data_IF_867755100674
#
_entry.id   IF_867755100674
#
_cell.length_a   1.000
_cell.length_b   1.000
_cell.length_c   1.000
_cell.angle_alpha   90.00
_cell.angle_beta   90.00
_cell.angle_gamma   90.00
#
_symmetry.space_group_name_H-M   'P 1'
#
loop_
_entity.id
_entity.type
_entity.pdbx_description
1 polymer ?
#
# COMPACT_ATOMS: atom_id res chain seq x y z
N UNK A 1 9.47 57.69 -1.21
CA UNK A 1 10.50 56.64 -0.38
C UNK A 1 11.57 57.13 -1.05
N UNK A 2 12.46 57.41 -0.07
CA UNK A 2 14.27 57.79 -0.54
C UNK A 2 14.64 56.53 -1.24
N UNK A 3 15.27 56.61 -2.48
CA UNK A 3 16.19 55.24 -2.49
C UNK A 3 17.08 54.61 -1.70
N UNK A 4 17.52 55.11 -1.01
CA UNK A 4 18.25 54.24 0.71
C UNK A 4 17.13 53.67 1.22
N UNK A 5 15.97 54.28 1.50
CA UNK A 5 14.72 53.39 1.86
C UNK A 5 14.51 52.49 1.98
N UNK A 6 14.83 52.23 0.37
CA UNK A 6 14.23 51.09 -0.84
C UNK A 6 14.71 50.23 -0.85
N UNK A 7 16.41 50.47 -0.79
CA UNK A 7 17.58 49.69 -0.40
C UNK A 7 17.86 49.30 1.08
N UNK A 8 17.25 49.75 1.94
CA UNK A 8 17.56 49.15 3.51
C UNK A 8 16.22 48.25 3.14
N UNK A 9 15.45 48.60 2.72
CA UNK A 9 13.85 47.65 3.53
C UNK A 9 14.16 46.16 1.93
N UNK A 10 14.93 46.55 1.38
CA UNK A 10 15.51 45.28 0.31
C UNK A 10 16.51 44.20 0.74
N UNK A 11 17.50 44.95 1.41
CA UNK A 11 18.25 44.49 2.49
C UNK A 11 17.80 43.43 3.35
N UNK A 12 16.99 44.13 4.46
CA UNK A 12 15.89 43.29 5.23
C UNK A 12 15.37 42.21 4.90
N UNK A 13 14.32 42.39 3.61
CA UNK A 13 13.67 41.53 3.03
C UNK A 13 14.51 39.60 2.63
N UNK A 14 15.99 40.24 1.68
CA UNK A 14 16.86 39.36 1.33
C UNK A 14 17.07 38.84 3.01
N UNK A 15 17.18 39.49 4.16
CA UNK A 15 18.43 38.62 5.31
C UNK A 15 16.80 37.40 5.97
N UNK A 16 15.83 38.06 5.59
CA UNK A 16 14.53 37.52 5.94
C UNK A 16 14.24 36.18 5.62
N UNK A 17 14.69 36.03 4.17
CA UNK A 17 13.94 35.54 3.07
C UNK A 17 15.37 34.18 3.76
N UNK A 18 16.27 34.31 3.60
CA UNK A 18 17.41 33.73 3.86
C UNK A 18 17.42 32.46 5.24
N UNK A 19 16.74 33.73 6.52
CA UNK A 19 16.71 32.88 7.94
C UNK A 19 15.29 32.26 7.68
N UNK A 20 14.38 32.77 7.30
CA UNK A 20 13.07 32.22 6.87
C UNK A 20 13.07 30.53 5.86
N UNK A 21 14.10 30.52 5.32
CA UNK A 21 14.04 29.33 4.63
C UNK A 21 15.02 28.38 5.47
N UNK A 22 16.23 28.37 5.84
CA UNK A 22 16.86 28.11 7.05
C UNK A 22 15.81 27.64 8.16
N UNK A 23 15.02 27.95 8.59
CA UNK A 23 14.16 27.51 9.60
C UNK A 23 13.03 26.80 8.86
N UNK A 24 12.73 27.02 7.96
CA UNK A 24 11.76 25.82 7.40
C UNK A 24 12.22 24.56 7.18
N UNK A 25 13.35 24.53 6.64
CA UNK A 25 14.39 23.19 6.16
C UNK A 25 14.41 22.66 7.35
N UNK A 26 14.61 23.19 8.51
CA UNK A 26 14.61 23.00 10.10
C UNK A 26 13.70 22.41 11.08
N UNK A 27 12.53 23.18 10.73
CA UNK A 27 11.14 22.35 11.28
C UNK A 27 10.57 21.40 10.84
N UNK A 28 10.81 21.94 9.11
CA UNK A 28 9.27 21.35 8.21
C UNK A 28 10.47 19.67 7.48
N UNK A 29 11.64 19.37 7.82
CA UNK A 29 12.37 18.36 7.61
C UNK A 29 11.44 16.89 7.19
N UNK A 30 11.47 16.33 6.20
CA UNK A 30 10.69 15.14 5.81
C UNK A 30 11.06 14.07 6.73
N UNK A 31 10.47 13.31 7.27
CA UNK A 31 10.62 11.61 7.78
C UNK A 31 11.83 11.34 6.78
N UNK A 32 13.68 10.96 7.08
CA UNK A 32 14.07 10.19 6.29
C UNK A 32 13.86 8.77 6.04
N UNK A 33 12.54 8.51 6.34
CA UNK A 33 12.44 7.37 5.78
C UNK A 33 11.57 7.09 4.48
N UNK A 34 11.96 6.48 3.63
CA UNK A 34 10.97 5.87 2.15
C UNK A 34 9.95 6.04 2.69
N UNK A 35 8.85 6.30 1.80
CA UNK A 35 7.45 5.91 1.65
C UNK A 35 7.20 5.17 0.73
N UNK A 36 8.01 3.91 1.15
CA UNK A 36 7.49 2.70 0.98
C UNK A 36 6.61 1.98 1.28
N UNK A 37 5.68 2.27 0.45
CA UNK A 37 4.40 1.69 0.87
C UNK A 37 3.86 0.21 0.88
N UNK A 38 3.50 -0.56 1.45
CA UNK A 38 3.63 -2.04 0.72
C UNK A 38 3.48 -2.35 -0.68
N UNK A 39 4.09 -2.33 -1.10
CA UNK A 39 3.57 -2.87 -2.87
C UNK A 39 2.58 -4.21 -2.90
N UNK A 40 1.62 -4.19 -2.89
CA UNK A 40 1.06 -5.41 -2.44
C UNK A 40 1.15 -5.99 -3.80
N UNK A 41 2.20 -7.78 -3.68
CA UNK A 41 2.18 -8.13 -4.70
C UNK A 41 1.14 -9.21 -5.29
N UNK A 42 0.92 -9.22 -6.69
CA UNK A 42 0.10 -9.58 -7.22
C UNK A 42 -0.25 -11.32 -6.64
N UNK A 43 -1.23 -11.34 -6.65
CA UNK A 43 -2.19 -12.49 -6.06
C UNK A 43 -1.66 -13.89 -7.34
N UNK A 44 -1.00 -14.74 -7.08
CA UNK A 44 -0.58 -15.77 -8.38
C UNK A 44 -1.86 -16.27 -8.16
N UNK A 45 -2.33 -16.27 -9.54
CA UNK A 45 -3.51 -17.36 -9.95
C UNK A 45 -3.36 -18.29 -9.55
N UNK A 46 -2.34 -19.42 -9.41
CA UNK A 46 -2.27 -20.80 -8.62
C UNK A 46 -2.64 -20.83 -7.41
N UNK A 47 -3.82 -21.57 -7.74
CA UNK A 47 -4.24 -21.72 -6.22
C UNK A 47 -3.67 -22.95 -5.11
N UNK A 48 -2.93 -23.22 -4.10
CA UNK A 48 -2.41 -24.21 -2.97
C UNK A 48 -3.15 -25.75 -3.58
N UNK A 49 -1.94 -26.46 -3.92
CA UNK A 49 -2.07 -27.79 -3.90
C UNK A 49 -2.66 -28.58 -2.58
N UNK A 50 -4.43 -28.13 -2.74
CA UNK A 50 -5.55 -29.07 -1.48
C UNK A 50 -4.27 -30.45 -0.61
N UNK A 51 -4.11 -31.03 -1.85
CA UNK A 51 -3.63 -32.17 -1.18
C UNK A 51 -2.07 -32.56 -0.60
N UNK A 52 -1.20 -31.99 -1.51
CA UNK A 52 0.43 -31.91 -1.16
C UNK A 52 1.26 -30.54 -0.59
N UNK A 53 0.63 -29.43 -0.41
CA UNK A 53 1.11 -28.18 0.16
C UNK A 53 0.96 -28.26 1.35
N UNK A 54 1.81 -28.55 2.11
CA UNK A 54 2.09 -28.19 3.63
C UNK A 54 1.76 -27.08 4.28
N UNK A 55 1.81 -26.14 3.68
CA UNK A 55 1.16 -24.68 4.18
C UNK A 55 -0.24 -24.54 4.03
N UNK A 56 -0.52 -24.92 3.04
CA UNK A 56 -2.53 -24.63 3.15
C UNK A 56 -2.75 -25.86 4.38
N UNK A 57 -2.48 -27.38 4.27
CA UNK A 57 -2.64 -27.82 5.65
C UNK A 57 -2.26 -27.66 6.90
N UNK A 58 -1.40 -26.62 7.38
CA UNK A 58 -1.88 -26.61 8.39
C UNK A 58 -2.76 -25.29 9.24
N UNK A 59 -3.58 -24.56 7.86
CA UNK A 59 -4.43 -23.27 8.17
C UNK A 59 -5.74 -23.38 7.52
N UNK A 60 -5.64 -24.47 6.31
CA UNK A 60 -7.24 -24.69 5.97
C UNK A 60 -6.97 -26.45 6.50
N UNK A 61 -8.41 -27.25 6.42
CA UNK A 61 -9.39 -28.21 6.72
C UNK A 61 -8.59 -28.74 4.44
N UNK A 62 -8.60 -30.25 4.60
CA UNK A 62 -7.98 -30.57 3.48
C UNK A 62 -8.95 -30.48 2.71
N UNK A 63 -10.36 -30.39 2.85
CA UNK A 63 -11.73 -30.28 2.33
C UNK A 63 -11.76 -29.14 1.83
N UNK A 64 -11.49 -27.89 2.60
CA UNK A 64 -12.03 -26.47 2.63
C UNK A 64 -11.77 -25.94 0.93
N UNK A 65 -10.89 -26.48 -0.12
CA UNK A 65 -10.63 -25.89 -1.67
C UNK A 65 -11.06 -26.69 -2.24
N UNK A 66 -11.59 -27.90 -2.03
CA UNK A 66 -11.90 -29.28 -3.44
C UNK A 66 -13.12 -29.09 -4.43
N UNK A 67 -12.88 -28.42 -5.15
CA UNK A 67 -13.88 -27.70 -6.45
C UNK A 67 -14.51 -29.01 -7.03
N UNK A 68 -14.09 -30.70 -6.73
CA UNK A 68 -14.91 -31.51 -7.18
C UNK A 68 -15.68 -32.05 -6.30
N UNK A 69 -16.37 -31.77 -5.45
CA UNK A 69 -16.90 -32.08 -4.50
C UNK A 69 -18.39 -31.98 -4.84
N UNK A 70 -19.09 -33.23 -5.39
CA UNK A 70 -20.73 -33.20 -5.37
C UNK A 70 -21.38 -32.11 -4.61
N UNK A 71 -21.96 -31.44 -5.28
CA UNK A 71 -23.16 -30.42 -3.77
C UNK A 71 -24.35 -30.96 -4.56
N UNK A 72 -24.54 -32.12 -3.68
CA UNK A 72 -26.11 -32.31 -3.58
C UNK A 72 -26.81 -30.87 -3.35
N UNK A 73 -27.93 -30.48 -3.63
CA UNK A 73 -28.48 -29.72 -3.66
C UNK A 73 -30.11 -30.04 -3.50
N UNK A 74 -30.44 -30.25 -2.63
CA UNK A 74 -31.88 -31.25 -2.04
C UNK A 74 -31.47 -32.95 -2.10
N UNK A 75 -32.58 -33.46 -2.43
CA UNK A 75 -33.00 -34.58 -2.54
C UNK A 75 -32.48 -35.57 -3.93
N UNK A 76 -31.92 -34.45 -5.14
CA UNK A 76 -31.85 -34.64 -6.12
C UNK A 76 -30.03 -34.61 -6.19
N UNK A 77 -29.95 -35.90 -6.70
CA UNK A 77 -28.51 -36.03 -7.40
C UNK A 77 -27.94 -35.34 -8.76
N UNK A 78 -27.75 -33.67 -8.62
CA UNK A 78 -27.69 -33.51 -10.04
C UNK A 78 -25.67 -33.70 -10.14
N UNK A 79 -25.87 -34.68 -11.56
CA UNK A 79 -24.78 -35.03 -12.33
C UNK A 79 -23.55 -34.06 -13.04
N UNK A 80 -24.89 -33.04 -13.44
CA UNK A 80 -23.86 -32.13 -14.38
C UNK A 80 -24.46 -30.66 -13.49
N UNK A 81 -23.74 -29.94 -13.04
CA UNK A 81 -24.22 -28.41 -12.56
C UNK A 81 -24.20 -27.20 -13.26
N UNK A 82 -23.06 -27.47 -14.14
CA UNK A 82 -23.25 -26.37 -15.37
C UNK A 82 -22.87 -26.93 -17.05
N UNK A 83 -23.96 -27.50 -17.44
CA UNK A 83 -24.53 -27.78 -18.63
C UNK A 83 -25.86 -26.62 -19.06
#
# INVERSE_FOLDING_TARGET
MKPKDLAAIGLFAIVAAIVSFILANAIFKPPAGSTQVPEVSAIDPIFPDVKNDSNYNSFFNNNALDPTQTVTIGNQNNTVPFR
#
